data_IF_151639761289
#
_entry.id   IF_151639761289
#
_cell.length_a   1.000
_cell.length_b   1.000
_cell.length_c   1.000
_cell.angle_alpha   90.00
_cell.angle_beta   90.00
_cell.angle_gamma   90.00
#
_symmetry.space_group_name_H-M   'P 1'
#
loop_
_entity.id
_entity.type
_entity.pdbx_description
1 polymer ?
#
# COMPACT_ATOMS: atom_id res chain seq x y z
N UNK A 1 -18.35 -4.24 0.00
CA UNK A 1 -18.44 -2.63 -0.16
C UNK A 1 -20.06 -2.07 0.62
N UNK A 2 -20.65 -3.07 0.13
CA UNK A 2 -22.38 -2.26 0.89
C UNK A 2 -22.42 -2.55 2.21
N UNK A 3 -21.48 -3.55 2.78
CA UNK A 3 -21.81 -3.25 4.47
C UNK A 3 -21.16 -2.15 4.98
N UNK A 4 -19.97 -1.99 4.52
CA UNK A 4 -18.95 -0.73 4.83
C UNK A 4 -19.38 0.71 4.70
N UNK A 5 -19.99 0.69 3.51
CA UNK A 5 -20.44 2.22 3.03
C UNK A 5 -21.71 1.68 3.22
N UNK A 6 -22.69 2.56 3.99
CA UNK A 6 -23.68 2.74 4.30
C UNK A 6 -24.10 4.10 3.88
N UNK A 7 -24.23 4.20 2.46
CA UNK A 7 -24.67 5.58 2.18
C UNK A 7 -26.05 5.89 2.38
N UNK A 8 -26.35 6.73 3.15
CA UNK A 8 -27.60 7.41 3.87
C UNK A 8 -28.01 8.12 2.12
N UNK A 9 -28.90 7.09 1.45
CA UNK A 9 -28.89 7.86 0.25
C UNK A 9 -30.71 8.09 0.16
N UNK A 10 -31.08 9.31 -0.01
CA UNK A 10 -32.25 9.62 -0.17
C UNK A 10 -32.92 10.11 -1.37
N UNK A 11 -31.88 9.71 -2.52
CA UNK A 11 -31.95 9.99 -3.79
C UNK A 11 -32.47 8.33 -4.32
N UNK A 12 -33.39 8.70 -5.16
CA UNK A 12 -33.80 7.55 -6.28
C UNK A 12 -32.57 7.21 -7.58
N UNK A 13 -31.97 8.61 -7.91
CA UNK A 13 -30.75 8.47 -8.79
C UNK A 13 -29.77 7.85 -8.52
N UNK A 14 -29.26 7.54 -7.67
CA UNK A 14 -28.28 7.15 -7.55
C UNK A 14 -28.30 6.15 -6.15
N UNK A 15 -28.42 5.21 -6.23
CA UNK A 15 -28.59 4.02 -5.57
C UNK A 15 -26.64 3.80 -4.91
N UNK A 16 -26.68 2.74 -3.55
CA UNK A 16 -25.64 2.86 -3.39
C UNK A 16 -25.21 1.50 -4.01
N UNK A 17 -25.74 0.92 -4.95
CA UNK A 17 -24.95 -0.66 -5.83
C UNK A 17 -24.60 0.45 -7.37
N UNK A 18 -25.26 1.58 -7.71
CA UNK A 18 -24.94 2.51 -8.41
C UNK A 18 -23.60 3.07 -8.40
N UNK A 19 -23.39 3.76 -7.36
CA UNK A 19 -21.70 4.23 -6.81
C UNK A 19 -20.92 3.24 -6.52
N UNK A 20 -21.11 1.88 -6.07
CA UNK A 20 -20.40 1.13 -5.87
C UNK A 20 -20.00 0.68 -7.54
N UNK A 21 -20.69 0.12 -8.06
CA UNK A 21 -20.28 -0.07 -9.74
C UNK A 21 -19.49 0.82 -10.34
N UNK A 22 -19.64 2.15 -10.52
CA UNK A 22 -19.15 3.56 -10.61
C UNK A 22 -18.00 3.45 -10.67
N UNK A 23 -17.62 3.20 -8.84
CA UNK A 23 -16.47 3.25 -8.39
C UNK A 23 -15.45 2.19 -8.68
N UNK A 24 -16.15 0.90 -8.93
CA UNK A 24 -15.33 -0.20 -9.57
C UNK A 24 -14.84 0.06 -10.89
N UNK A 25 -15.74 0.38 -11.71
CA UNK A 25 -15.40 0.59 -13.00
C UNK A 25 -14.75 1.59 -13.00
N UNK A 26 -14.41 2.35 -12.40
CA UNK A 26 -13.27 3.69 -12.94
C UNK A 26 -12.22 3.68 -12.12
N UNK A 27 -12.11 2.78 -11.03
CA UNK A 27 -10.82 1.74 -10.38
C UNK A 27 -10.11 0.96 -11.61
N UNK A 28 -10.87 -0.07 -12.73
CA UNK A 28 -10.93 -1.09 -13.20
C UNK A 28 -10.22 -0.11 -14.53
N UNK A 29 -10.80 0.74 -15.18
CA UNK A 29 -10.02 1.41 -16.58
C UNK A 29 -9.14 2.59 -15.64
N UNK A 30 -8.90 3.06 -14.42
CA UNK A 30 -8.37 3.72 -14.35
C UNK A 30 -8.49 5.36 -14.75
N UNK A 31 -9.51 5.87 -14.69
CA UNK A 31 -10.48 6.82 -15.30
C UNK A 31 -10.69 7.63 -14.24
N UNK A 32 -11.34 8.44 -14.46
CA UNK A 32 -12.40 9.71 -13.30
C UNK A 32 -13.74 9.17 -13.30
N UNK A 33 -14.08 9.50 -12.55
CA UNK A 33 -15.89 9.28 -12.46
C UNK A 33 -16.77 10.11 -13.57
N UNK A 34 -16.49 11.02 -13.75
CA UNK A 34 -16.89 12.00 -14.76
C UNK A 34 -16.71 10.92 -16.34
N UNK A 35 -15.59 10.31 -16.85
CA UNK A 35 -15.41 9.47 -17.93
C UNK A 35 -16.27 8.39 -17.81
N UNK A 36 -16.35 7.50 -16.70
CA UNK A 36 -16.93 6.05 -16.12
C UNK A 36 -18.67 6.79 -16.75
N UNK A 37 -19.03 7.71 -15.96
CA UNK A 37 -20.57 8.38 -15.78
C UNK A 37 -20.80 8.62 -17.58
N UNK A 38 -20.06 8.61 -18.10
CA UNK A 38 -20.17 9.17 -19.29
C UNK A 38 -20.19 7.93 -20.23
N UNK A 39 -19.39 6.44 -19.90
CA UNK A 39 -19.86 5.53 -20.73
C UNK A 39 -20.57 4.73 -20.65
N UNK A 40 -21.80 4.56 -19.74
CA UNK A 40 -22.85 4.00 -19.51
C UNK A 40 -24.25 4.49 -19.28
N UNK A 41 -25.25 3.93 -19.63
CA UNK A 41 -26.01 4.44 -19.97
C UNK A 41 -27.19 4.21 -18.88
N UNK A 42 -27.07 3.70 -17.39
CA UNK A 42 -27.59 3.20 -16.51
C UNK A 42 -26.77 4.32 -15.48
N UNK A 43 -26.30 5.32 -15.26
CA UNK A 43 -25.71 5.94 -14.46
C UNK A 43 -26.00 7.26 -14.48
N UNK A 44 -26.03 7.92 -12.97
CA UNK A 44 -25.81 9.24 -12.65
C UNK A 44 -24.92 10.27 -12.78
N UNK A 45 -25.28 11.51 -13.11
CA UNK A 45 -24.14 12.48 -13.23
C UNK A 45 -22.82 12.11 -12.03
N UNK A 46 -21.54 12.42 -12.48
CA UNK A 46 -20.25 12.50 -11.72
C UNK A 46 -20.31 13.78 -10.26
N UNK A 47 -21.08 14.66 -10.77
CA UNK A 47 -21.42 15.71 -9.41
C UNK A 47 -22.54 14.67 -8.42
N UNK A 48 -23.64 13.96 -8.62
CA UNK A 48 -24.56 13.48 -8.25
C UNK A 48 -24.08 11.89 -7.36
N UNK A 49 -23.41 11.05 -7.99
CA UNK A 49 -22.12 10.31 -7.54
C UNK A 49 -20.82 10.49 -6.33
N UNK A 50 -20.61 11.86 -6.96
CA UNK A 50 -19.76 12.52 -5.52
C UNK A 50 -20.67 13.29 -4.54
N UNK A 51 -21.68 13.77 -4.77
CA UNK A 51 -22.89 14.44 -3.97
C UNK A 51 -22.69 13.69 -3.12
N UNK A 52 -23.36 11.97 -3.03
CA UNK A 52 -23.74 11.45 -2.46
C UNK A 52 -22.25 10.36 -1.55
N UNK A 53 -21.20 10.43 -2.50
CA UNK A 53 -20.51 10.00 -1.47
C UNK A 53 -20.10 10.64 -0.27
N UNK A 54 -20.24 11.95 -0.64
CA UNK A 54 -19.74 13.27 0.05
C UNK A 54 -21.04 13.34 1.39
N UNK A 55 -21.94 13.29 0.66
CA UNK A 55 -23.27 13.79 2.03
C UNK A 55 -23.70 12.28 2.62
N UNK A 56 -23.57 11.50 2.21
CA UNK A 56 -24.03 10.07 2.21
C UNK A 56 -22.97 9.16 2.98
N UNK A 57 -22.30 9.73 3.40
CA UNK A 57 -20.93 9.11 4.14
C UNK A 57 -19.80 10.12 4.45
N UNK A 58 -19.17 10.46 3.64
CA UNK A 58 -17.79 11.20 4.58
C UNK A 58 -17.90 12.41 5.19
N UNK A 59 -19.16 12.93 4.76
CA UNK A 59 -19.02 14.42 5.66
C UNK A 59 -19.55 13.62 7.56
N UNK A 60 -20.03 13.08 7.21
CA UNK A 60 -20.35 12.67 9.33
C UNK A 60 -18.73 12.00 9.63
N UNK A 61 -18.17 11.67 8.89
CA UNK A 61 -17.29 11.14 9.22
C UNK A 61 -15.91 12.02 9.82
N UNK A 62 -14.41 11.93 10.62
CA UNK A 62 -13.49 12.52 10.31
C UNK A 62 -12.51 11.35 9.26
N UNK A 63 -11.09 11.75 9.32
CA UNK A 63 -10.71 11.18 8.41
C UNK A 63 -9.78 9.71 8.87
N UNK A 64 -9.97 9.25 10.38
CA UNK A 64 -9.62 8.67 10.89
C UNK A 64 -10.22 7.63 11.47
N UNK A 65 -11.85 7.93 11.03
CA UNK A 65 -12.79 7.47 11.16
C UNK A 65 -12.93 6.79 9.67
N UNK A 66 -12.78 7.47 8.91
CA UNK A 66 -12.88 6.96 7.44
C UNK A 66 -11.34 6.01 7.33
N UNK A 67 -10.23 6.05 7.66
CA UNK A 67 -9.20 5.00 7.54
C UNK A 67 -9.86 3.85 8.08
N UNK A 68 -10.41 4.03 9.02
CA UNK A 68 -10.64 2.78 10.32
C UNK A 68 -11.79 2.35 8.91
N UNK A 69 -13.16 2.28 8.76
CA UNK A 69 -14.16 1.49 7.84
C UNK A 69 -13.49 1.03 6.88
N UNK A 70 -12.46 2.07 5.92
CA UNK A 70 -11.94 1.80 4.65
C UNK A 70 -10.72 0.44 4.84
N UNK A 71 -10.26 0.31 6.59
CA UNK A 71 -9.18 -0.29 6.79
C UNK A 71 -10.08 -2.19 7.22
N UNK A 72 -11.36 -1.96 7.36
CA UNK A 72 -12.13 -3.05 7.64
C UNK A 72 -12.55 -3.76 5.86
N UNK A 73 -13.24 -2.55 5.20
CA UNK A 73 -13.51 -3.01 3.88
C UNK A 73 -11.89 -3.18 3.60
N UNK A 74 -11.09 -3.24 3.75
CA UNK A 74 -9.69 -4.07 2.79
C UNK A 74 -9.07 -5.08 3.16
N UNK A 75 -9.69 -5.42 4.25
CA UNK A 75 -9.72 -6.90 4.97
C UNK A 75 -10.82 -7.99 4.64
N UNK A 76 -11.73 -7.53 4.60
CA UNK A 76 -13.31 -8.24 4.73
C UNK A 76 -12.95 -9.76 3.78
N UNK A 77 -12.49 -9.28 2.48
CA UNK A 77 -12.07 -10.92 2.01
C UNK A 77 -10.53 -11.20 1.79
N UNK A 78 -10.22 -11.86 2.83
CA UNK A 78 -9.07 -12.34 2.75
C UNK A 78 -8.65 -13.73 2.85
N UNK A 79 -7.63 -14.47 2.16
CA UNK A 79 -7.82 -15.55 2.51
C UNK A 79 -7.10 -16.64 3.54
N UNK A 80 -7.62 -17.55 4.12
CA UNK A 80 -7.86 -18.02 5.26
C UNK A 80 -6.58 -18.23 5.59
N UNK A 81 -5.40 -18.03 5.05
CA UNK A 81 -3.86 -18.73 5.61
C UNK A 81 -3.65 -17.25 6.25
N UNK A 82 -4.06 -16.40 6.11
CA UNK A 82 -3.18 -14.97 6.98
C UNK A 82 -4.41 -14.74 7.78
N UNK A 83 -5.25 -15.46 8.10
CA UNK A 83 -6.15 -15.50 9.42
C UNK A 83 -5.16 -16.46 10.54
N UNK A 84 -5.07 -15.57 11.42
CA UNK A 84 -4.40 -16.00 12.28
C UNK A 84 -2.76 -16.07 12.70
N UNK A 85 -1.70 -16.74 13.45
CA UNK A 85 -0.31 -16.91 13.31
C UNK A 85 0.54 -15.84 13.03
N UNK A 86 1.67 -16.29 13.49
CA UNK A 86 2.80 -14.88 12.91
C UNK A 86 3.37 -15.34 11.56
N UNK A 87 3.10 -14.05 11.10
CA UNK A 87 3.14 -13.12 9.49
C UNK A 87 4.83 -12.92 9.32
N UNK A 88 5.57 -13.07 8.16
CA UNK A 88 6.30 -11.53 7.89
C UNK A 88 5.52 -10.33 7.34
N UNK A 89 5.73 -9.49 7.90
CA UNK A 89 4.90 -8.14 7.30
C UNK A 89 6.16 -7.28 6.89
N UNK A 90 6.08 -6.42 5.52
CA UNK A 90 6.43 -5.05 5.15
C UNK A 90 5.68 -3.62 5.69
N UNK A 91 6.30 -2.80 5.70
CA UNK A 91 6.11 -1.47 6.14
C UNK A 91 6.24 -0.77 5.26
N UNK A 92 5.50 0.03 4.33
CA UNK A 92 6.31 1.46 3.30
C UNK A 92 5.57 2.38 3.15
N UNK A 93 5.99 3.19 2.63
CA UNK A 93 5.68 4.57 1.80
C UNK A 93 5.13 4.63 0.80
N UNK A 94 4.15 5.73 0.04
CA UNK A 94 3.76 6.01 -1.20
C UNK A 94 3.36 7.25 -1.29
N UNK A 95 4.02 8.24 -1.81
CA UNK A 95 3.41 9.65 -2.19
C UNK A 95 2.71 9.63 -3.47
N UNK A 96 1.74 10.11 -3.19
CA UNK A 96 0.46 10.42 -4.56
C UNK A 96 1.14 11.78 -5.11
N UNK A 97 1.60 12.08 -6.35
CA UNK A 97 2.21 13.78 -6.81
C UNK A 97 0.72 13.78 -6.56
N UNK A 98 0.75 15.44 -5.88
CA UNK A 98 -0.23 16.54 -6.08
C UNK A 98 0.19 17.91 -7.00
N UNK A 99 -0.05 18.63 -7.50
CA UNK A 99 -0.04 19.56 -8.16
C UNK A 99 -1.21 21.11 -7.78
N UNK A 100 -2.18 20.48 -6.82
CA UNK A 100 -2.96 21.11 -5.98
C UNK A 100 -2.64 22.19 -4.81
N UNK A 101 -3.50 22.86 -4.11
CA UNK A 101 -3.23 23.21 -2.92
C UNK A 101 -4.11 22.69 -1.71
N UNK A 102 -3.77 22.62 -0.77
CA UNK A 102 -4.57 21.60 0.15
C UNK A 102 -5.92 21.88 0.50
N UNK A 103 -6.58 21.29 1.00
CA UNK A 103 -8.23 21.29 1.27
C UNK A 103 -8.45 22.44 1.99
N UNK A 104 -8.35 21.49 3.15
CA UNK A 104 -8.37 22.16 4.66
C UNK A 104 -7.47 22.83 5.30
N UNK A 105 -6.62 21.80 5.31
CA UNK A 105 -5.33 22.17 6.38
C UNK A 105 -3.89 21.62 5.28
N UNK A 106 -3.17 22.45 5.33
CA UNK A 106 -1.87 22.34 4.71
C UNK A 106 -1.06 20.95 5.08
N UNK A 107 -1.49 20.27 6.33
CA UNK A 107 -0.45 18.83 6.74
C UNK A 107 -1.57 18.19 6.02
N UNK A 108 -2.72 18.31 5.38
CA UNK A 108 -3.19 17.06 4.29
C UNK A 108 -1.57 16.94 2.79
N UNK A 109 -0.71 17.95 3.00
CA UNK A 109 0.64 17.91 1.25
C UNK A 109 1.74 17.72 2.51
N UNK A 110 1.94 16.19 2.09
CA UNK A 110 3.46 16.25 2.54
C UNK A 110 4.70 16.34 1.63
N UNK A 111 5.66 17.08 2.16
CA UNK A 111 6.54 17.63 0.78
C UNK A 111 7.68 16.78 1.09
N UNK A 112 8.42 16.31 -0.25
CA UNK A 112 9.17 15.22 -0.54
C UNK A 112 9.99 15.38 -2.11
N UNK A 113 11.49 14.16 -1.94
CA UNK A 113 11.82 14.84 -3.74
C UNK A 113 10.99 15.02 -4.47
N UNK A 114 11.42 15.86 -5.58
CA UNK A 114 10.95 15.95 -6.78
C UNK A 114 10.01 14.84 -7.48
N UNK A 115 8.99 14.63 -7.83
CA UNK A 115 8.22 13.41 -8.23
C UNK A 115 7.39 14.39 -9.05
N UNK A 116 7.49 14.03 -10.89
CA UNK A 116 6.32 13.95 -11.71
C UNK A 116 5.82 15.56 -11.64
N UNK A 117 7.04 16.38 -11.71
CA UNK A 117 6.98 17.83 -11.40
C UNK A 117 6.79 18.40 -10.25
N UNK A 118 6.30 17.81 -9.49
CA UNK A 118 5.80 18.30 -8.02
C UNK A 118 6.95 17.89 -6.99
N UNK A 119 6.91 18.39 -5.64
CA UNK A 119 7.75 18.03 -4.00
C UNK A 119 6.14 18.00 -3.44
N UNK A 120 5.07 17.69 -3.98
CA UNK A 120 3.97 17.86 -2.83
C UNK A 120 3.22 17.01 -3.19
N UNK A 121 2.75 15.76 -2.00
CA UNK A 121 2.38 14.46 -1.98
C UNK A 121 1.24 14.34 -1.39
N UNK A 122 0.28 13.84 -1.35
CA UNK A 122 -0.75 12.77 -1.06
C UNK A 122 0.07 11.66 -0.33
N UNK A 123 0.26 11.70 0.73
CA UNK A 123 1.14 10.43 1.37
C UNK A 123 0.30 9.29 2.07
N UNK A 124 0.68 7.88 1.75
CA UNK A 124 0.07 6.74 2.76
C UNK A 124 1.26 5.63 2.69
N UNK A 125 1.01 5.09 3.95
CA UNK A 125 1.75 3.77 4.57
C UNK A 125 1.27 3.12 4.85
N UNK A 126 1.39 1.90 3.90
CA UNK A 126 0.67 0.34 3.90
C UNK A 126 1.56 -0.68 4.83
N UNK A 127 1.13 -1.57 4.89
CA UNK A 127 1.09 -3.17 5.85
C UNK A 127 0.82 -3.85 4.82
N UNK A 128 1.96 -4.75 4.60
CA UNK A 128 1.25 -6.15 3.43
C UNK A 128 2.44 -7.16 4.14
N UNK A 129 1.34 -8.35 4.00
CA UNK A 129 1.53 -9.73 4.28
C UNK A 129 2.74 -10.24 3.16
N UNK A 130 4.17 -10.45 3.59
CA UNK A 130 5.09 -11.09 2.65
C UNK A 130 5.30 -12.53 2.48
N UNK A 131 4.47 -13.15 1.74
CA UNK A 131 4.51 -14.79 1.37
C UNK A 131 4.35 -15.14 0.24
N UNK A 132 5.22 -15.59 -0.08
CA UNK A 132 5.63 -16.01 -1.14
C UNK A 132 4.56 -16.03 -2.45
N UNK A 133 5.06 -15.19 -3.54
CA UNK A 133 3.65 -14.92 -4.50
C UNK A 133 1.85 -15.22 -3.95
N UNK A 134 2.28 -14.36 -2.40
CA UNK A 134 0.60 -14.25 -1.78
C UNK A 134 0.87 -12.80 -0.95
N UNK A 135 0.59 -11.86 -1.79
CA UNK A 135 0.91 -10.50 -1.34
C UNK A 135 -0.21 -9.81 -0.81
N UNK A 136 -1.02 -9.48 0.14
CA UNK A 136 -2.21 -8.84 0.93
C UNK A 136 -1.80 -7.83 1.46
N UNK A 137 -1.94 -6.66 1.08
CA UNK A 137 -2.33 -5.36 2.10
C UNK A 137 -3.25 -5.53 3.27
N UNK A 138 -2.83 -5.47 3.96
CA UNK A 138 -3.78 -5.35 5.39
C UNK A 138 -4.28 -4.35 6.33
N UNK A 139 -3.34 -3.18 6.02
CA UNK A 139 -3.23 -2.16 6.66
C UNK A 139 -2.80 -0.74 5.65
N UNK A 140 -3.47 0.37 6.18
CA UNK A 140 -2.98 1.37 5.34
C UNK A 140 -3.17 2.30 6.23
N UNK A 141 -2.53 3.67 6.10
CA UNK A 141 -2.71 5.02 7.31
C UNK A 141 -2.37 6.05 5.98
N UNK A 142 -3.37 7.17 6.43
CA UNK A 142 -3.08 8.29 6.04
C UNK A 142 -2.04 8.97 6.38
N UNK A 143 -0.80 9.56 6.07
CA UNK A 143 0.45 10.12 6.68
C UNK A 143 0.22 11.97 6.22
N UNK A 144 0.04 12.28 7.26
CA UNK A 144 0.06 13.89 8.05
C UNK A 144 1.28 14.74 7.63
N UNK A 145 1.51 15.80 7.07
CA UNK A 145 2.86 16.68 7.06
C UNK A 145 3.55 16.53 8.27
N UNK A 146 2.55 16.76 9.77
CA UNK A 146 3.54 16.74 10.92
C UNK A 146 3.99 15.52 11.55
N UNK A 147 3.18 14.19 11.14
CA UNK A 147 3.64 13.23 11.69
C UNK A 147 5.20 12.19 11.02
N UNK A 148 5.66 12.33 12.66
CA UNK A 148 6.43 11.38 12.45
C UNK A 148 6.66 10.16 11.66
N UNK A 149 7.81 9.13 11.27
CA UNK A 149 7.67 7.96 10.93
C UNK A 149 7.41 7.31 11.86
N UNK A 150 8.08 7.39 13.05
CA UNK A 150 7.35 6.54 14.64
C UNK A 150 5.50 6.75 14.60
N UNK A 151 5.00 7.74 14.58
CA UNK A 151 3.55 8.06 14.35
C UNK A 151 2.91 6.93 13.08
N UNK A 152 3.38 7.21 12.13
CA UNK A 152 2.96 5.67 11.17
C UNK A 152 3.21 4.74 11.71
N UNK A 153 4.51 3.95 12.07
CA UNK A 153 4.72 2.42 12.49
C UNK A 153 3.46 2.26 13.28
N UNK A 154 3.47 2.79 14.84
CA UNK A 154 3.05 2.58 16.15
C UNK A 154 1.07 2.37 14.93
N UNK A 155 0.30 3.65 14.49
CA UNK A 155 -0.60 3.61 13.40
C UNK A 155 -0.94 2.08 13.08
N UNK A 156 0.33 1.66 12.08
CA UNK A 156 0.12 0.25 11.39
C UNK A 156 0.03 -0.67 12.20
N UNK A 157 1.04 -0.98 13.29
CA UNK A 157 1.00 -1.77 14.02
C UNK A 157 -0.26 -2.35 14.84
N UNK A 158 -0.48 -1.02 15.60
CA UNK A 158 -1.99 -0.96 16.39
C UNK A 158 -2.74 -1.82 15.26
N UNK A 159 -3.07 -1.15 14.09
CA UNK A 159 -3.78 -1.76 12.94
C UNK A 159 -4.21 -3.53 13.07
N UNK A 160 -2.33 -4.04 12.99
CA UNK A 160 -2.67 -5.52 12.84
C UNK A 160 -2.74 -6.18 14.28
N UNK A 161 -2.77 -5.55 14.86
CA UNK A 161 -2.72 -6.12 16.35
C UNK A 161 -4.55 -6.43 16.86
N UNK A 162 -5.08 -5.28 15.89
CA UNK A 162 -7.10 -4.99 15.78
C UNK A 162 -7.37 -6.70 15.08
N UNK A 163 -6.07 -6.78 14.17
CA UNK A 163 -6.55 -7.79 13.46
C UNK A 163 -6.45 -9.05 13.89
N UNK A 164 -5.85 -9.91 14.92
CA UNK A 164 -5.13 -10.76 15.15
C UNK A 164 -3.83 -11.40 14.56
N UNK A 165 -3.68 -10.50 13.43
CA UNK A 165 -1.88 -10.58 13.31
C UNK A 165 -0.94 -10.78 13.46
N UNK A 166 -0.28 -11.61 14.33
CA UNK A 166 0.91 -11.67 14.87
C UNK A 166 2.01 -11.43 14.17
N UNK A 167 2.88 -10.73 14.60
CA UNK A 167 4.36 -10.30 14.04
C UNK A 167 5.56 -11.62 13.78
N UNK A 168 5.79 -12.16 13.01
CA UNK A 168 7.07 -13.19 13.33
C UNK A 168 8.01 -12.18 12.48
N UNK A 169 8.16 -10.84 11.82
CA UNK A 169 8.89 -10.64 11.50
C UNK A 169 8.52 -9.31 10.84
N UNK A 170 9.47 -8.22 10.83
CA UNK A 170 8.99 -6.55 10.51
C UNK A 170 9.90 -6.53 9.59
N UNK A 171 9.91 -5.71 7.93
CA UNK A 171 10.56 -5.53 7.08
C UNK A 171 10.34 -4.16 6.92
N UNK A 172 11.34 -3.20 6.96
CA UNK A 172 10.96 -1.43 7.42
C UNK A 172 12.03 -1.09 6.71
N UNK A 173 11.61 0.14 5.52
CA UNK A 173 12.56 0.96 5.24
C UNK A 173 13.23 1.81 5.53
N UNK A 174 14.69 2.28 5.35
CA UNK A 174 15.39 3.29 5.58
C UNK A 174 14.78 4.49 5.78
N UNK A 175 13.30 4.93 5.41
CA UNK A 175 12.88 6.44 5.55
C UNK A 175 12.80 6.00 7.28
N UNK A 176 12.24 4.72 7.58
CA UNK A 176 11.98 4.37 9.25
C UNK A 176 13.21 5.27 10.14
N UNK A 177 14.46 5.11 9.36
CA UNK A 177 15.67 4.92 10.38
C UNK A 177 15.34 6.32 11.23
N UNK A 178 15.22 5.96 12.78
CA UNK A 178 15.37 6.78 13.52
C UNK A 178 15.63 6.16 14.94
N UNK A 179 15.67 7.73 15.85
CA UNK A 179 16.46 6.95 17.23
C UNK A 179 14.98 6.02 17.91
N UNK A 180 14.16 6.69 18.07
CA UNK A 180 12.60 6.07 18.29
C UNK A 180 11.96 5.00 18.03
N UNK A 181 12.35 4.55 16.39
CA UNK A 181 11.69 3.84 15.96
C UNK A 181 12.98 2.64 16.43
N UNK A 182 13.90 3.09 16.63
CA UNK A 182 15.05 1.17 16.40
C UNK A 182 15.09 1.60 18.05
N UNK A 183 14.32 1.94 18.95
CA UNK A 183 14.64 2.24 20.65
C UNK A 183 13.35 0.95 20.87
N UNK A 184 12.02 1.47 19.88
CA UNK A 184 10.43 0.60 19.90
C UNK A 184 11.10 -0.62 19.45
N UNK A 185 11.33 -0.81 18.46
CA UNK A 185 11.48 -2.63 17.53
C UNK A 185 12.88 -2.93 18.40
N UNK A 186 13.88 -2.53 18.88
CA UNK A 186 14.82 -3.06 20.13
C UNK A 186 14.04 -4.04 21.38
N UNK A 187 13.05 -3.27 21.61
CA UNK A 187 12.19 -3.68 22.97
C UNK A 187 10.76 -4.95 22.43
N UNK A 188 10.58 -5.20 21.09
CA UNK A 188 9.86 -6.13 20.65
C UNK A 188 10.16 -7.48 20.87
N UNK A 189 9.05 -8.17 21.17
CA UNK A 189 9.78 -9.96 21.06
C UNK A 189 9.68 -10.75 19.34
N UNK A 190 9.48 -9.57 18.53
CA UNK A 190 9.56 -9.98 17.34
C UNK A 190 10.92 -9.10 16.55
N UNK A 191 11.35 -10.17 15.43
CA UNK A 191 12.58 -9.64 14.72
C UNK A 191 12.45 -8.77 13.74
N UNK A 192 12.65 -7.58 13.80
CA UNK A 192 12.67 -6.32 12.30
C UNK A 192 13.95 -6.15 11.59
N UNK A 193 13.75 -6.32 10.49
CA UNK A 193 14.95 -5.90 9.58
C UNK A 193 14.77 -4.34 9.10
N UNK A 194 15.86 -3.45 9.30
CA UNK A 194 15.87 -2.15 8.58
C UNK A 194 16.63 -2.25 7.79
N UNK A 195 17.00 -1.51 6.41
CA UNK A 195 17.76 -0.67 6.00
C UNK A 195 18.52 0.07 6.57
N UNK A 196 19.92 0.26 6.54
CA UNK A 196 20.29 1.64 7.43
C UNK A 196 20.74 2.59 5.97
N UNK A 197 20.69 4.08 6.04
CA UNK A 197 20.85 4.93 5.09
C UNK A 197 22.25 5.21 5.30
N UNK A 198 23.08 5.28 4.50
CA UNK A 198 24.57 5.55 4.77
C UNK A 198 25.15 7.08 4.62
N UNK A 199 24.53 7.32 5.86
CA UNK A 199 24.56 9.06 6.90
C UNK A 199 26.01 8.98 7.84
N UNK A 200 26.48 10.04 7.75
CA UNK A 200 27.71 9.82 8.53
C UNK A 200 28.94 9.05 8.04
N UNK A 201 30.53 9.48 8.61
CA UNK A 201 31.55 9.23 8.02
C UNK A 201 31.73 7.14 8.13
N UNK A 202 31.34 6.85 9.92
CA UNK A 202 31.31 5.50 9.46
C UNK A 202 30.57 4.91 8.86
N UNK A 203 28.99 4.36 8.65
CA UNK A 203 28.31 4.18 7.57
C UNK A 203 28.89 4.36 6.06
N UNK A 204 29.17 5.44 6.00
CA UNK A 204 29.75 5.53 4.12
C UNK A 204 31.03 4.52 4.28
N UNK A 205 32.29 5.27 4.90
CA UNK A 205 33.37 3.93 5.04
C UNK A 205 32.58 2.62 4.92
N UNK A 206 32.34 2.05 5.71
CA UNK A 206 31.71 0.57 5.82
C UNK A 206 30.70 0.10 4.35
N UNK A 207 29.81 1.30 3.92
CA UNK A 207 29.30 0.88 2.58
C UNK A 207 29.99 1.06 1.59
N UNK A 208 31.30 1.86 1.30
CA UNK A 208 32.12 1.89 0.14
C UNK A 208 33.07 0.72 0.24
N UNK A 209 33.69 0.53 1.28
CA UNK A 209 34.95 0.06 1.78
C UNK A 209 35.15 -1.56 1.80
N UNK A 210 33.49 -1.45 2.68
CA UNK A 210 33.65 -3.22 3.55
C UNK A 210 34.26 -4.07 2.15
N UNK A 211 34.98 -5.18 2.15
CA UNK A 211 35.52 -6.43 1.77
C UNK A 211 34.69 -7.59 1.86
N UNK A 212 33.91 -7.36 2.91
CA UNK A 212 33.42 -8.71 3.68
C UNK A 212 31.98 -8.47 4.44
N UNK A 213 31.44 -9.71 4.48
CA UNK A 213 29.73 -9.23 4.96
C UNK A 213 30.16 -9.69 6.71
N UNK A 214 29.88 -8.61 7.29
CA UNK A 214 30.44 -9.11 9.12
C UNK A 214 29.31 -8.35 9.97
N UNK A 215 29.07 -8.42 11.47
CA UNK A 215 28.18 -7.82 12.34
C UNK A 215 28.88 -7.31 13.32
N UNK A 216 28.52 -5.87 13.48
CA UNK A 216 29.04 -4.72 15.01
C UNK A 216 27.47 -4.36 15.61
N UNK A 217 28.40 -3.67 17.56
CA UNK A 217 27.46 -2.89 17.58
C UNK A 217 27.62 -1.37 16.94
N UNK A 218 26.69 -1.40 16.95
CA UNK A 218 26.47 0.70 16.26
C UNK A 218 25.59 1.07 17.01
N UNK A 219 26.25 2.42 17.40
CA UNK A 219 25.19 3.76 18.12
C UNK A 219 24.60 4.50 17.54
N UNK A 220 23.33 4.79 17.03
CA UNK A 220 23.02 5.98 16.92
C UNK A 220 22.31 6.71 18.06
N UNK A 221 22.64 8.45 17.55
CA UNK A 221 22.95 9.46 18.20
C UNK A 221 21.61 10.79 17.77
N UNK A 222 20.91 11.10 18.64
CA UNK A 222 20.19 12.05 18.27
C UNK A 222 19.73 13.19 19.30
N UNK A 223 20.09 14.38 19.26
CA UNK A 223 20.25 15.04 20.28
C UNK A 223 18.86 15.42 20.97
N UNK A 224 17.34 14.98 20.52
CA UNK A 224 16.50 15.47 20.83
C UNK A 224 15.74 13.89 21.58
N UNK A 225 16.53 12.51 21.13
CA UNK A 225 15.91 11.42 21.11
C UNK A 225 17.18 10.66 21.83
N UNK A 226 18.35 11.09 22.55
CA UNK A 226 19.29 10.20 23.19
C UNK A 226 20.03 9.52 22.12
N UNK A 227 20.39 8.33 22.50
CA UNK A 227 21.32 6.97 21.87
C UNK A 227 20.36 6.14 22.10
N UNK A 228 20.17 4.64 20.88
CA UNK A 228 20.23 3.72 20.91
C UNK A 228 21.16 3.03 20.48
N UNK A 229 21.59 1.40 20.80
CA UNK A 229 22.81 0.58 20.40
C UNK A 229 21.78 -0.32 19.31
N UNK A 230 22.11 -1.15 18.44
CA UNK A 230 21.56 -2.14 17.65
C UNK A 230 22.49 -2.98 17.34
N UNK A 231 22.69 -3.87 16.56
CA UNK A 231 23.43 -4.91 15.38
C UNK A 231 23.41 -4.52 14.24
N UNK A 232 24.27 -4.19 13.74
CA UNK A 232 24.57 -3.31 12.13
C UNK A 232 24.99 -4.78 11.89
N UNK A 233 24.43 -5.30 10.68
CA UNK A 233 25.50 -6.22 9.52
C UNK A 233 25.03 -5.24 8.20
N UNK A 234 26.46 -5.66 8.30
CA UNK A 234 27.01 -5.59 6.84
C UNK A 234 27.25 -6.62 5.72
N UNK A 235 26.65 -6.41 4.75
CA UNK A 235 26.43 -7.46 3.72
C UNK A 235 26.83 -7.29 2.64
N UNK A 236 27.84 -8.04 2.17
CA UNK A 236 28.56 -8.24 0.49
C UNK A 236 28.33 -8.99 0.27
N UNK A 237 27.96 -8.59 -0.88
CA UNK A 237 27.19 -9.98 -2.13
C UNK A 237 28.34 -9.55 -3.69
N UNK A 238 29.05 -10.60 -3.93
CA UNK A 238 29.46 -10.33 -5.23
C UNK A 238 28.49 -10.97 -6.26
N UNK A 239 28.80 -9.66 -7.34
CA UNK A 239 28.25 -10.22 -8.33
C UNK A 239 28.98 -10.17 -10.06
N UNK A 240 28.74 -10.95 -10.78
CA UNK A 240 29.50 -10.86 -11.98
C UNK A 240 28.52 -9.94 -12.69
N UNK A 241 28.92 -8.32 -13.23
CA UNK A 241 28.28 -7.87 -14.02
C UNK A 241 28.29 -8.07 -15.22
N UNK A 242 27.58 -7.55 -16.60
CA UNK A 242 27.96 -7.38 -17.19
C UNK A 242 29.10 -6.87 -17.79
N UNK A 243 29.96 -7.82 -18.54
CA UNK A 243 31.50 -7.56 -19.56
C UNK A 243 32.44 -8.10 -18.30
N UNK A 244 31.81 -9.11 -17.55
CA UNK A 244 32.42 -9.31 -16.70
C UNK A 244 33.79 -8.96 -15.52
N UNK A 245 32.97 -7.74 -15.32
CA UNK A 245 33.79 -6.74 -14.13
C UNK A 245 33.04 -7.37 -12.98
N UNK A 246 33.31 -7.87 -11.93
CA UNK A 246 33.13 -7.75 -10.62
C UNK A 246 33.24 -6.73 -9.75
N UNK A 247 31.74 -7.07 -9.37
CA UNK A 247 31.19 -5.66 -8.89
C UNK A 247 31.01 -6.67 -7.05
N UNK A 248 30.99 -5.66 -6.01
CA UNK A 248 30.62 -5.64 -4.64
C UNK A 248 29.55 -4.73 -4.33
N UNK A 249 28.24 -5.10 -3.96
CA UNK A 249 26.71 -4.65 -3.39
C UNK A 249 27.22 -4.58 -2.47
N UNK A 250 27.11 -3.63 -1.56
CA UNK A 250 27.21 -3.84 0.29
C UNK A 250 25.71 -3.01 0.22
N UNK A 251 25.46 -4.00 1.29
CA UNK A 251 24.22 -3.41 2.46
C UNK A 251 24.26 -3.01 3.81
N UNK A 252 23.84 -2.45 3.83
CA UNK A 252 23.61 -1.84 5.64
C UNK A 252 22.48 -2.36 6.42
N UNK A 253 22.32 -3.10 7.22
CA UNK A 253 20.99 -3.76 7.76
C UNK A 253 21.22 -3.40 9.50
N UNK A 254 20.16 -3.00 10.01
CA UNK A 254 19.72 -3.00 11.47
C UNK A 254 18.88 -4.22 11.78
N UNK A 255 19.64 -5.13 12.63
CA UNK A 255 18.50 -6.27 12.85
C UNK A 255 17.61 -6.26 14.71
N UNK A 256 17.00 -5.70 14.68
CA UNK A 256 16.20 -5.47 15.85
C UNK A 256 15.23 -6.10 16.55
N UNK A 257 15.06 -6.18 17.87
CA UNK A 257 14.49 -7.24 18.51
C UNK A 257 14.98 -8.85 18.91
N UNK A 258 14.84 -9.66 18.12
CA UNK A 258 15.10 -10.69 17.78
C UNK A 258 16.69 -10.97 17.06
N UNK A 259 18.02 -11.81 17.71
CA UNK A 259 18.87 -12.01 16.41
C UNK A 259 18.54 -12.53 15.35
N UNK A 260 19.56 -12.17 14.02
CA UNK A 260 19.25 -12.82 13.22
C UNK A 260 20.45 -13.94 13.09
N UNK A 261 20.28 -15.65 12.95
CA UNK A 261 20.72 -16.21 13.24
C UNK A 261 21.69 -17.07 11.64
N UNK A 262 20.80 -16.83 10.69
CA UNK A 262 21.01 -16.94 9.43
C UNK A 262 22.77 -16.17 8.51
N UNK A 263 22.70 -16.48 7.35
CA UNK A 263 23.96 -16.35 7.00
C UNK A 263 23.64 -14.66 6.18
N UNK A 264 24.68 -13.72 6.15
CA UNK A 264 24.46 -12.18 6.16
C UNK A 264 24.03 -12.63 4.38
N UNK A 265 23.99 -13.31 3.69
CA UNK A 265 23.43 -13.83 2.13
C UNK A 265 21.78 -13.64 2.07
N UNK A 266 21.22 -14.98 3.84
CA UNK A 266 19.86 -14.81 3.71
C UNK A 266 19.54 -13.84 4.03
N UNK A 267 19.95 -12.86 5.02
CA UNK A 267 19.63 -11.25 5.57
C UNK A 267 19.23 -10.64 4.26
N UNK A 268 20.08 -10.55 3.82
CA UNK A 268 20.10 -9.55 2.56
C UNK A 268 18.76 -9.89 1.45
N UNK A 269 18.61 -11.48 1.52
CA UNK A 269 17.48 -11.96 0.75
C UNK A 269 16.28 -12.04 1.32
N UNK A 270 16.19 -12.15 2.86
CA UNK A 270 15.18 -11.77 3.18
C UNK A 270 14.27 -10.40 3.41
N UNK A 271 15.09 -9.71 3.28
CA UNK A 271 15.20 -8.06 2.93
C UNK A 271 14.63 -7.75 1.66
N UNK A 272 15.15 -8.44 1.01
CA UNK A 272 15.03 -8.04 -0.54
C UNK A 272 13.22 -8.77 -1.11
N UNK A 273 13.07 -9.59 -0.40
CA UNK A 273 11.48 -9.64 -0.45
C UNK A 273 10.20 -8.57 0.17
N UNK A 274 10.89 -7.33 0.76
CA UNK A 274 10.33 -6.17 0.76
C UNK A 274 10.16 -5.80 -0.45
N UNK A 275 10.84 -5.66 -1.56
CA UNK A 275 10.74 -4.62 -2.93
C UNK A 275 9.02 -5.32 -3.55
N UNK A 276 8.55 -6.77 -3.03
CA UNK A 276 7.40 -6.67 -3.05
C UNK A 276 6.35 -6.10 -2.48
N UNK A 277 6.31 -5.12 -2.20
CA UNK A 277 5.33 -3.72 -1.96
C UNK A 277 5.70 -2.53 -3.28
N UNK A 278 6.60 -2.33 -3.74
CA UNK A 278 6.86 -2.02 -4.91
C UNK A 278 5.63 -2.35 -5.73
N UNK A 279 6.32 -3.69 -6.30
CA UNK A 279 5.26 -4.36 -7.03
C UNK A 279 3.57 -4.06 -6.83
N UNK A 280 3.16 -4.23 -5.28
CA UNK A 280 1.86 -4.09 -5.14
C UNK A 280 1.39 -2.59 -5.54
N UNK A 281 1.80 -1.72 -5.14
CA UNK A 281 2.35 0.01 -5.74
C UNK A 281 2.46 -0.02 -6.50
N UNK A 282 2.57 -0.55 -7.89
CA UNK A 282 2.40 -0.87 -9.28
C UNK A 282 1.32 -0.97 -10.02
N UNK A 283 1.20 -1.99 -9.39
CA UNK A 283 -0.22 -2.73 -9.72
C UNK A 283 -1.73 -1.92 -9.43
N UNK A 284 -1.18 -1.87 -8.11
CA UNK A 284 -2.11 -0.42 -7.35
C UNK A 284 -2.71 0.58 -8.58
N UNK A 285 -1.75 1.05 -8.87
CA UNK A 285 -1.94 2.49 -9.77
C UNK A 285 -2.45 2.01 -11.31
N UNK A 286 -2.67 0.52 -11.26
CA UNK A 286 -3.66 0.34 -12.56
C UNK A 286 -4.79 0.15 -11.92
N UNK A 287 -5.71 -0.16 -10.95
CA UNK A 287 -6.76 0.05 -10.46
C UNK A 287 -7.03 1.52 -9.70
N UNK A 288 -6.48 2.48 -9.24
CA UNK A 288 -6.36 3.85 -9.27
C UNK A 288 -7.61 4.49 -9.72
N UNK A 289 -8.61 4.94 -9.34
CA UNK A 289 -9.52 6.12 -9.98
C UNK A 289 -8.62 7.41 -10.19
N UNK A 290 -8.76 8.08 -10.98
CA UNK A 290 -7.69 9.18 -11.77
C UNK A 290 -8.76 10.52 -10.55
N UNK A 291 -8.25 11.36 -10.61
CA UNK A 291 -9.01 12.23 -9.64
C UNK A 291 -8.48 13.59 -9.36
N UNK A 292 -9.02 14.43 -10.11
CA UNK A 292 -8.12 16.14 -9.40
C UNK A 292 -8.66 16.48 -8.16
N UNK A 293 -9.87 16.10 -7.36
CA UNK A 293 -10.18 16.07 -5.94
C UNK A 293 -9.65 17.19 -5.03
N UNK A 294 -9.23 18.11 -4.37
CA UNK A 294 -8.80 18.46 -2.92
C UNK A 294 -8.92 17.74 -2.00
N UNK A 295 -9.99 17.08 -2.01
CA UNK A 295 -10.85 16.44 -0.62
C UNK A 295 -9.79 15.22 -0.10
N UNK A 296 -8.94 14.88 0.98
CA UNK A 296 -8.04 13.58 1.48
C UNK A 296 -9.35 12.45 1.51
N UNK A 297 -10.42 12.67 2.21
CA UNK A 297 -11.03 11.56 2.09
C UNK A 297 -11.57 10.83 0.97
N UNK A 298 -11.70 11.27 0.24
CA UNK A 298 -12.00 10.69 -1.46
C UNK A 298 -10.68 10.15 -2.18
N UNK A 299 -9.58 10.71 -1.75
CA UNK A 299 -8.49 10.21 -2.20
C UNK A 299 -8.34 8.84 -1.42
N UNK A 300 -8.26 9.02 0.12
CA UNK A 300 -8.24 7.91 0.51
C UNK A 300 -9.06 6.88 0.09
N UNK A 301 -10.34 6.99 -0.09
CA UNK A 301 -11.24 6.24 -0.20
C UNK A 301 -10.40 5.64 -1.92
N UNK A 302 -10.19 6.33 -2.84
CA UNK A 302 -9.75 5.89 -3.97
C UNK A 302 -8.80 4.83 -4.21
N UNK A 303 -7.71 5.20 -3.16
CA UNK A 303 -6.38 4.49 -3.09
C UNK A 303 -6.78 2.80 -2.02
N UNK A 304 -7.29 3.11 -1.46
CA UNK A 304 -7.93 1.93 -0.56
C UNK A 304 -8.85 0.92 -1.27
N UNK A 305 -9.73 1.60 -2.45
CA UNK A 305 -10.74 1.25 -3.43
C UNK A 305 -9.57 -0.10 -4.37
N UNK A 306 -8.40 0.60 -4.47
CA UNK A 306 -7.51 -0.04 -5.63
C UNK A 306 -6.84 -1.82 -5.06
N UNK A 307 -6.38 -0.94 -3.64
CA UNK A 307 -5.65 -2.20 -2.77
C UNK A 307 -6.72 -2.83 -2.30
N UNK A 308 -8.31 -2.67 -2.07
CA UNK A 308 -9.20 -3.93 -1.86
C UNK A 308 -9.53 -4.86 -3.28
N UNK A 309 -9.45 -4.16 -4.24
CA UNK A 309 -9.64 -4.86 -5.74
C UNK A 309 -8.04 -5.88 -5.97
N UNK A 310 -7.47 -5.32 -5.53
CA UNK A 310 -6.33 -6.14 -5.77
C UNK A 310 -6.08 -7.49 -4.47
N UNK A 311 -6.77 -6.97 -3.28
CA UNK A 311 -6.68 -8.29 -2.51
C UNK A 311 -7.91 -9.23 -2.76
N UNK A 312 -8.92 -8.57 -3.39
CA UNK A 312 -10.09 -9.59 -4.22
C UNK A 312 -9.69 -10.81 -4.95
N UNK A 313 -8.59 -9.81 -6.12
CA UNK A 313 -8.08 -10.61 -7.24
C UNK A 313 -6.89 -11.87 -6.03
N UNK A 314 -6.42 -11.55 -5.00
CA UNK A 314 -5.66 -12.40 -4.37
C UNK A 314 -6.80 -13.70 -3.86
N UNK A 315 -8.07 -13.39 -3.41
CA UNK A 315 -8.44 -13.92 -2.61
C UNK A 315 -9.05 -14.98 -3.69
N UNK A 316 -9.96 -14.14 -4.79
CA UNK A 316 -10.48 -15.58 -6.41
C UNK A 316 -9.41 -15.96 -6.46
N UNK A 317 -8.01 -15.75 -6.62
CA UNK A 317 -7.07 -17.00 -6.93
C UNK A 317 -6.86 -18.04 -6.06
N UNK A 318 -6.67 -17.67 -5.00
CA UNK A 318 -6.63 -19.03 -3.65
C UNK A 318 -7.23 -19.04 -3.13
N UNK A 319 -8.82 -18.62 -2.78
CA UNK A 319 -10.26 -19.17 -2.27
C UNK A 319 -11.02 -20.17 -3.64
N UNK A 320 -10.75 -19.84 -4.56
CA UNK A 320 -11.50 -20.42 -5.88
C UNK A 320 -10.95 -21.04 -6.97
N UNK A 321 -9.73 -20.65 -7.20
CA UNK A 321 -9.20 -21.30 -8.69
C UNK A 321 -8.14 -22.23 -8.13
N UNK A 322 -7.29 -21.92 -6.37
CA UNK A 322 -6.27 -22.79 -6.34
C UNK A 322 -6.80 -24.11 -5.67
N UNK A 323 -6.40 -25.70 -6.59
CA UNK A 323 -6.50 -26.82 -6.25
C UNK A 323 -6.03 -27.09 -5.00
N UNK A 324 -6.28 -28.18 -3.96
CA UNK A 324 -5.87 -28.79 -3.19
C UNK A 324 -4.92 -29.68 -3.35
N UNK A 325 -3.56 -29.80 -2.93
CA UNK A 325 -2.48 -30.77 -3.40
C UNK A 325 -1.86 -31.51 -1.94
N UNK A 326 -1.14 -32.36 -1.75
CA UNK A 326 -0.13 -32.48 -0.81
C UNK A 326 0.52 -31.54 -0.01
N UNK A 327 0.38 -30.80 0.95
CA UNK A 327 1.10 -29.55 1.28
C UNK A 327 0.64 -28.48 1.35
N UNK A 328 -0.06 -28.52 0.94
CA UNK A 328 -1.30 -27.16 0.63
C UNK A 328 -2.17 -26.78 -0.44
N UNK A 329 -2.34 -25.97 -1.51
CA UNK A 329 -2.83 -25.35 -2.20
C UNK A 329 -1.99 -25.29 -3.77
N UNK A 330 -2.16 -25.38 -4.73
CA UNK A 330 -1.45 -24.95 -5.98
C UNK A 330 -2.63 -24.70 -6.92
N UNK A 331 -2.20 -23.18 -7.32
CA UNK A 331 -2.63 -22.25 -8.61
C UNK A 331 -1.69 -21.90 -9.66
N UNK A 332 -2.28 -22.52 -11.02
CA UNK A 332 -1.75 -22.14 -12.25
C UNK A 332 -2.45 -20.07 -11.95
N UNK A 333 -0.87 -19.49 -12.17
CA UNK A 333 -1.40 -18.16 -12.18
C UNK A 333 -1.36 -17.71 -13.27
N UNK A 334 -1.30 -18.34 -14.40
CA UNK A 334 -2.01 -17.98 -16.21
C UNK A 334 -3.12 -18.50 -16.34
N UNK A 335 -3.72 -18.86 -15.68
CA UNK A 335 -5.50 -18.74 -15.66
C UNK A 335 -6.06 -17.64 -15.52
N UNK A 336 -5.45 -16.70 -14.09
CA UNK A 336 -6.21 -15.89 -13.89
C UNK A 336 -5.31 -14.52 -13.20
N UNK A 337 -4.44 -13.91 -14.52
CA UNK A 337 -3.66 -12.89 -14.24
C UNK A 337 -4.86 -11.66 -13.98
N UNK A 338 -4.05 -10.90 -13.31
CA UNK A 338 -4.58 -9.43 -12.74
C UNK A 338 -5.07 -8.54 -14.48
N UNK A 339 -4.70 -8.49 -15.77
CA UNK A 339 -5.49 -8.24 -16.70
C UNK A 339 -6.98 -8.79 -16.60
N UNK A 340 -6.83 -10.00 -16.64
CA UNK A 340 -8.09 -10.62 -17.29
C UNK A 340 -9.20 -10.62 -15.47
N UNK A 341 -8.47 -10.72 -14.54
CA UNK A 341 -9.64 -10.06 -13.44
C UNK A 341 -10.04 -8.44 -13.73
N UNK A 342 -9.03 -7.64 -14.38
CA UNK A 342 -10.06 -6.18 -14.48
C UNK A 342 -10.90 -6.61 -15.56
N UNK A 343 -10.41 -7.37 -16.54
CA UNK A 343 -11.31 -7.17 -18.33
C UNK A 343 -12.60 -7.89 -17.50
N UNK A 344 -12.56 -8.94 -17.11
CA UNK A 344 -13.69 -9.34 -16.26
C UNK A 344 -14.80 -8.94 -15.26
N UNK A 345 -14.07 -7.92 -14.43
CA UNK A 345 -15.13 -6.88 -13.94
C UNK A 345 -15.27 -5.50 -14.05
N UNK A 346 -14.66 -5.28 -15.56
CA UNK A 346 -15.13 -4.53 -16.15
C UNK A 346 -16.64 -4.97 -17.14
N UNK A 347 -16.21 -6.21 -17.56
CA UNK A 347 -17.30 -6.15 -18.74
C UNK A 347 -18.82 -6.94 -17.57
N UNK A 348 -18.59 -7.21 -16.70
CA UNK A 348 -19.49 -7.47 -15.50
C UNK A 348 -20.37 -6.19 -15.41
N UNK A 349 -19.47 -5.28 -15.22
CA UNK A 349 -19.58 -3.90 -14.59
C UNK A 349 -20.72 -3.19 -15.62
N UNK A 350 -19.79 -3.21 -16.96
CA UNK A 350 -21.07 -2.76 -18.25
C UNK A 350 -21.89 -3.24 -18.30
N UNK A 351 -22.32 -4.25 -18.53
CA UNK A 351 -23.08 -5.31 -18.96
C UNK A 351 -24.39 -5.03 -18.13
N UNK A 352 -24.01 -5.08 -16.88
CA UNK A 352 -25.16 -4.44 -15.27
C UNK A 352 -25.57 -3.23 -15.69
N UNK A 353 -24.46 -1.84 -16.19
CA UNK A 353 -25.04 -0.71 -16.46
C UNK A 353 -24.84 -0.22 -17.68
N UNK A 354 -25.39 -1.35 -19.09
CA UNK A 354 -25.89 -0.77 -19.96
C UNK A 354 -24.30 -0.40 -20.81
N UNK A 355 -23.80 -0.68 -21.35
CA UNK A 355 -22.52 0.71 -22.51
C UNK A 355 -22.97 1.56 -23.35
N UNK A 356 -22.85 2.84 -23.46
CA UNK A 356 -22.96 3.11 -24.59
C UNK A 356 -22.25 2.28 -25.51
N UNK A 357 -23.53 2.65 -26.61
CA UNK A 357 -22.27 2.13 -27.89
C UNK A 357 -22.82 2.62 -29.23
N UNK A 358 -23.61 4.42 -29.17
CA UNK A 358 -23.70 4.97 -29.89
C UNK A 358 -23.67 6.28 -29.26
N UNK A 359 -22.75 7.22 -30.27
CA UNK A 359 -22.62 8.20 -29.94
C UNK A 359 -23.47 9.41 -30.96
N UNK A 360 -24.25 9.85 -30.65
CA UNK A 360 -25.64 10.62 -31.86
C UNK A 360 -25.57 12.01 -31.11
N UNK A 361 -25.10 13.05 -31.94
CA UNK A 361 -25.25 14.48 -32.12
C UNK A 361 -26.92 14.81 -31.78
N UNK A 362 -26.79 15.76 -30.73
CA UNK A 362 -28.34 15.83 -30.47
C UNK A 362 -28.48 17.45 -31.49
N UNK A 363 -28.99 17.52 -32.64
CA UNK A 363 -29.75 18.51 -33.02
C UNK A 363 -30.17 19.04 -32.31
N UNK A 364 -29.62 20.30 -31.85
CA UNK A 364 -30.99 21.76 -31.20
C UNK A 364 -31.48 21.41 -32.57
N UNK A 365 -32.74 21.85 -32.59
CA UNK A 365 -33.85 22.83 -33.48
C UNK A 365 -33.59 23.48 -32.97
N UNK A 366 -33.74 25.00 -32.91
CA UNK A 366 -33.64 26.64 -32.39
C UNK A 366 -35.08 26.95 -33.50
#
# INVERSE_FOLDING_TARGET
MSKHMELKTNSTKADQDMVIDLLGLAAVNGYSLSTVCDSVQEAATSPAILYQLRQGWLNDLDLQEIERELNDLLVERLPDYIQGGRHEVAIDLTGIPYHGEAYQDEDEIRRSMAKSGTTHFHTYASAYIVKSNKRVTVAITYCWAHDSYFDILLRLLSRLEELDIGLKRLLVDREFYSTPVIRFLNQQDWQSIMAIPARGETLKTLKNEASHSHRRLYTVSSQKHGQETFTLHVVCRYSKGRRGKHSIDRFLFAVLGHPWTGTPGQLAEKYRRRFGVETSYRLMNKLRVRTTTRDPKLRLLFFVLAFTLLNLWVYLQWAVLAVPRRGGRWLDRRLFRLARFIDFLRDAIREARKPVREVSRSVCVF
#
